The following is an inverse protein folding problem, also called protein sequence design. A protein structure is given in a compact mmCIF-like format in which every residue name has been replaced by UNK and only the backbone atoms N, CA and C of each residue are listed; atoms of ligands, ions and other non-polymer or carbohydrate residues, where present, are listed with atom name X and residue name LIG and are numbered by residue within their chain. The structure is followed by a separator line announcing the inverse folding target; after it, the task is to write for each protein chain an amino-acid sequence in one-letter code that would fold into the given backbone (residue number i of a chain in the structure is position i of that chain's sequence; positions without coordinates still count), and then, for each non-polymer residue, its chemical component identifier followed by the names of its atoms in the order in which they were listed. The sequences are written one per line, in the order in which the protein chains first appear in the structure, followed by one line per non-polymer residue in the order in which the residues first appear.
data_IF_887911497295
#
_entry.id   IF_887911497295
#
_cell.length_a   1.000
_cell.length_b   1.000
_cell.length_c   1.000
_cell.angle_alpha   90.00
_cell.angle_beta   90.00
_cell.angle_gamma   90.00
#
_symmetry.space_group_name_H-M   'P 1'
#
loop_
_entity.id
_entity.type
_entity.pdbx_description
1 polymer ?
#
# COMPACT_ATOMS: atom_id res chain seq x y z
N UNK A 1 35.74 0.27 0.25
CA UNK A 1 35.48 -1.30 1.01
C UNK A 1 33.91 -1.22 0.32
N UNK A 2 32.95 -2.03 -0.65
CA UNK A 2 32.12 -1.78 -1.34
C UNK A 2 31.59 -2.66 -0.07
N UNK A 3 30.28 -1.97 0.68
CA UNK A 3 29.81 -3.08 1.43
C UNK A 3 28.55 -3.78 0.57
N UNK A 4 28.76 -4.91 0.63
CA UNK A 4 27.62 -5.92 -0.22
C UNK A 4 26.81 -6.17 0.92
N UNK A 5 25.35 -4.98 1.43
CA UNK A 5 25.05 -4.81 2.74
C UNK A 5 23.78 -5.99 1.70
N UNK A 6 23.16 -7.44 2.66
CA UNK A 6 22.55 -8.07 2.25
C UNK A 6 21.15 -7.28 2.78
N UNK A 7 20.00 -7.33 2.17
CA UNK A 7 18.65 -7.05 2.67
C UNK A 7 18.24 -8.11 3.39
N UNK A 8 17.60 -7.49 4.85
CA UNK A 8 16.68 -8.81 5.76
C UNK A 8 15.12 -8.69 5.16
N UNK A 9 14.86 -9.60 5.46
CA UNK A 9 13.64 -9.69 5.34
C UNK A 9 12.56 -9.28 6.87
N UNK A 10 12.98 -8.30 7.29
CA UNK A 10 12.60 -7.87 8.66
C UNK A 10 12.39 -5.92 8.21
N UNK A 11 10.90 -5.78 8.97
CA UNK A 11 10.97 -4.46 8.51
C UNK A 11 9.93 -4.16 9.72
N UNK A 12 9.86 -2.82 10.23
CA UNK A 12 9.38 -1.99 10.97
C UNK A 12 8.54 -0.38 10.54
N UNK A 13 7.41 -0.45 11.29
CA UNK A 13 6.30 0.57 10.59
C UNK A 13 6.75 1.71 11.23
N UNK A 14 6.59 2.74 10.49
CA UNK A 14 7.15 4.40 10.85
C UNK A 14 5.86 5.33 10.21
N UNK A 15 5.48 6.10 10.86
CA UNK A 15 4.59 6.84 10.55
C UNK A 15 5.35 8.25 9.98
N UNK A 16 5.21 8.66 8.69
CA UNK A 16 5.86 9.64 7.96
C UNK A 16 4.60 11.42 7.73
N UNK A 17 5.48 12.52 7.42
CA UNK A 17 4.50 13.45 7.60
C UNK A 17 4.38 13.75 6.01
N UNK A 18 5.07 13.09 5.00
CA UNK A 18 4.60 13.18 3.62
C UNK A 18 3.67 11.92 2.84
N UNK A 19 2.82 12.50 2.34
CA UNK A 19 2.19 11.09 1.69
C UNK A 19 2.87 10.67 0.55
N UNK A 20 3.16 9.16 0.22
CA UNK A 20 3.59 8.75 -1.21
C UNK A 20 2.57 7.80 -1.49
N UNK A 21 2.39 7.04 -2.83
CA UNK A 21 1.95 6.03 -3.43
C UNK A 21 2.36 5.05 -2.47
N UNK A 22 1.50 3.79 -1.99
CA UNK A 22 1.87 2.74 -1.55
C UNK A 22 2.12 1.60 -3.07
N UNK A 23 3.47 0.74 -2.48
CA UNK A 23 4.40 -0.11 -3.18
C UNK A 23 3.44 -1.34 -3.94
N UNK A 24 2.05 -1.33 -3.19
CA UNK A 24 1.33 -2.46 -3.73
C UNK A 24 -0.02 -1.79 -4.69
N UNK A 25 -0.61 -1.08 -4.07
CA UNK A 25 -1.85 -0.43 -4.83
C UNK A 25 -1.64 0.86 -5.09
N UNK A 26 -0.37 1.84 -5.06
CA UNK A 26 -0.22 2.80 -5.53
C UNK A 26 -1.42 3.89 -4.77
N UNK A 27 -2.05 3.87 -4.04
CA UNK A 27 -3.02 4.25 -3.00
C UNK A 27 -2.04 5.40 -2.02
N UNK A 28 -2.05 6.49 -1.86
CA UNK A 28 -1.50 7.50 -0.85
C UNK A 28 -1.26 7.34 0.43
N UNK A 29 -0.16 6.94 1.11
CA UNK A 29 -0.17 6.59 2.45
C UNK A 29 0.70 6.96 2.79
N UNK A 30 0.55 7.46 4.43
CA UNK A 30 1.77 7.76 5.63
C UNK A 30 2.39 6.59 6.62
N UNK A 31 2.49 5.72 5.55
CA UNK A 31 3.00 4.76 6.80
C UNK A 31 4.21 4.02 5.63
N UNK A 32 5.40 4.04 6.69
CA UNK A 32 6.83 3.64 5.83
C UNK A 32 7.17 2.12 6.24
N UNK A 33 7.19 1.74 6.01
CA UNK A 33 8.28 0.04 6.02
C UNK A 33 9.47 0.24 6.09
N UNK A 34 10.66 0.14 6.84
CA UNK A 34 11.89 0.92 6.97
C UNK A 34 12.12 -0.74 7.45
N UNK A 35 13.59 -1.61 6.93
CA UNK A 35 14.77 -2.49 7.80
C UNK A 35 14.75 -2.17 8.96
N UNK A 36 14.29 -3.36 10.13
CA UNK A 36 14.60 -3.58 11.34
C UNK A 36 16.20 -2.86 12.12
N UNK A 37 16.99 -2.92 11.07
CA UNK A 37 18.21 -3.01 11.17
C UNK A 37 18.59 -1.11 11.32
N UNK A 38 17.78 -0.26 11.15
CA UNK A 38 17.55 0.93 10.93
C UNK A 38 18.86 1.91 9.74
N UNK A 39 19.19 0.97 8.73
CA UNK A 39 20.37 1.20 8.41
C UNK A 39 19.90 2.27 6.60
N UNK A 40 18.78 2.48 6.80
CA UNK A 40 17.96 3.19 6.21
C UNK A 40 18.52 2.53 4.28
N UNK A 41 18.82 1.14 4.39
CA UNK A 41 19.29 0.91 3.41
C UNK A 41 18.11 0.38 1.91
N UNK A 42 16.82 0.16 2.85
CA UNK A 42 15.75 -0.42 2.25
C UNK A 42 14.42 0.32 2.87
N UNK A 43 13.92 1.00 2.45
CA UNK A 43 12.23 1.63 2.58
C UNK A 43 11.41 2.18 1.84
N UNK A 44 9.76 1.54 2.05
CA UNK A 44 9.08 2.16 0.95
C UNK A 44 7.58 1.87 1.74
N UNK A 45 6.57 2.85 1.21
CA UNK A 45 5.38 3.27 1.21
C UNK A 45 4.42 2.08 1.26
N UNK A 46 3.86 1.82 2.31
CA UNK A 46 2.76 0.43 2.44
C UNK A 46 1.39 1.50 2.89
N UNK A 47 0.13 1.01 2.84
CA UNK A 47 -1.11 1.07 2.77
C UNK A 47 -1.58 0.10 4.49
N UNK A 48 -2.19 0.98 5.15
CA UNK A 48 -2.89 0.12 6.25
C UNK A 48 -3.55 -1.35 6.29
N UNK A 49 -4.43 -1.34 4.97
CA UNK A 49 -5.04 -2.73 4.37
C UNK A 49 -3.99 -3.27 3.93
N UNK A 50 -2.68 -3.42 3.30
CA UNK A 50 -2.03 -4.27 2.67
C UNK A 50 -0.83 -4.56 3.89
N UNK A 51 -0.98 -3.70 5.43
CA UNK A 51 0.10 -4.20 6.14
C UNK A 51 -0.89 -5.51 7.12
N UNK A 52 -2.54 -5.41 6.91
CA UNK A 52 -3.36 -6.26 7.52
C UNK A 52 -3.58 -7.27 6.63
N UNK A 53 -3.02 -7.59 5.48
CA UNK A 53 -3.20 -8.53 4.36
C UNK A 53 -2.09 -9.61 4.51
N UNK A 54 -2.63 -11.27 5.09
CA UNK A 54 -1.40 -12.55 4.89
C UNK A 54 -0.75 -12.31 3.91
N UNK A 55 -1.77 -12.18 2.84
CA UNK A 55 -0.40 -12.57 1.48
C UNK A 55 1.00 -11.76 1.13
N UNK A 56 0.39 -9.95 1.95
CA UNK A 56 1.74 -8.95 1.62
C UNK A 56 2.51 -9.38 2.85
N UNK A 57 2.05 -9.41 3.80
CA UNK A 57 2.91 -9.33 5.35
C UNK A 57 2.53 -9.89 6.62
N UNK A 58 3.52 -10.76 7.01
CA UNK A 58 3.13 -11.37 8.63
C UNK A 58 3.77 -10.21 9.55
N UNK A 59 2.80 -10.24 10.58
CA UNK A 59 3.44 -9.40 11.51
C UNK A 59 4.10 -10.55 12.65
N UNK A 60 5.10 -10.16 13.19
CA UNK A 60 5.94 -10.96 13.91
C UNK A 60 6.30 -9.83 14.87
N UNK A 61 6.32 -10.41 16.46
CA UNK A 61 6.12 -9.41 17.84
C UNK A 61 4.77 -8.61 17.90
N UNK A 62 5.16 -8.31 19.26
CA UNK A 62 3.64 -7.32 19.59
C UNK A 62 2.86 -8.49 20.60
N UNK A 63 2.33 -8.04 21.27
CA UNK A 63 0.98 -8.83 22.05
C UNK A 63 0.22 -9.01 21.28
N UNK A 64 -0.14 -10.56 20.85
CA UNK A 64 -1.26 -10.81 20.25
C UNK A 64 -2.30 -10.13 20.53
N UNK A 65 -3.21 -9.27 20.34
CA UNK A 65 -4.46 -9.64 20.26
C UNK A 65 -4.92 -10.56 19.68
N UNK A 66 -5.36 -11.56 20.02
CA UNK A 66 -6.17 -12.66 20.13
C UNK A 66 -6.92 -12.56 18.78
N UNK A 67 -6.19 -13.55 17.89
CA UNK A 67 -7.49 -13.25 16.46
C UNK A 67 -9.39 -14.21 17.08
N UNK A 68 -9.95 -13.88 16.53
CA UNK A 68 -11.32 -14.62 16.66
C UNK A 68 -11.03 -16.09 16.00
N UNK A 69 -10.52 -16.92 16.66
CA UNK A 69 -10.46 -18.37 17.01
C UNK A 69 -11.81 -18.52 17.54
N UNK A 70 -12.79 -18.46 16.60
CA UNK A 70 -14.00 -19.40 17.04
C UNK A 70 -15.07 -19.40 15.95
N UNK A 71 -14.80 -19.60 15.00
CA UNK A 71 -15.79 -20.00 13.78
C UNK A 71 -15.21 -21.21 12.85
N UNK A 72 -14.36 -22.08 13.38
CA UNK A 72 -14.03 -23.15 12.49
C UNK A 72 -14.69 -24.64 12.93
N UNK A 73 -15.73 -24.94 14.24
CA UNK A 73 -16.24 -26.24 14.69
C UNK A 73 -17.24 -26.32 14.24
N UNK A 74 -17.90 -25.58 12.86
CA UNK A 74 -19.26 -25.87 12.55
C UNK A 74 -19.28 -26.32 11.05
N UNK A 75 -17.73 -26.60 10.35
CA UNK A 75 -17.86 -26.75 8.86
C UNK A 75 -16.94 -28.35 8.50
N UNK A 76 -17.12 -29.14 9.73
CA UNK A 76 -16.39 -30.40 9.51
C UNK A 76 -17.50 -31.82 8.61
N UNK A 77 -18.98 -31.39 8.50
CA UNK A 77 -19.87 -32.29 8.11
C UNK A 77 -20.79 -31.92 7.54
N UNK A 78 -20.64 -31.55 5.55
CA UNK A 78 -21.08 -31.17 4.53
C UNK A 78 -20.50 -32.62 3.46
N UNK A 79 -21.19 -33.83 2.96
CA UNK A 79 -20.32 -34.61 2.29
C UNK A 79 -20.23 -33.76 0.98
N UNK A 80 -19.10 -33.98 0.20
CA UNK A 80 -18.77 -33.39 -1.16
C UNK A 80 -19.56 -34.02 -2.55
N UNK A 81 -20.10 -33.52 -2.36
CA UNK A 81 -21.26 -33.39 -4.13
C UNK A 81 -21.58 -32.19 -4.26
N UNK A 82 -21.33 -32.15 -6.26
CA UNK A 82 -21.73 -31.02 -6.37
C UNK A 82 -21.47 -29.46 -6.57
N UNK A 83 -20.14 -29.28 -6.76
CA UNK A 83 -19.73 -27.98 -6.80
C UNK A 83 -19.40 -27.45 -8.60
N UNK A 84 -21.20 -27.63 -9.15
CA UNK A 84 -20.79 -27.23 -10.33
C UNK A 84 -21.03 -25.21 -10.34
N UNK A 85 -19.55 -24.81 -11.18
CA UNK A 85 -19.86 -22.81 -11.37
C UNK A 85 -21.34 -22.91 -11.28
N UNK A 86 -21.78 -23.39 -11.81
CA UNK A 86 -22.99 -22.67 -12.99
C UNK A 86 -24.22 -22.45 -11.50
N UNK A 87 -24.22 -23.20 -10.49
CA UNK A 87 -24.77 -23.22 -9.43
C UNK A 87 -24.84 -21.73 -8.50
N UNK A 88 -23.50 -21.49 -8.31
CA UNK A 88 -22.59 -20.06 -7.72
C UNK A 88 -22.95 -19.10 -8.56
N UNK A 89 -23.12 -19.02 -9.87
CA UNK A 89 -23.44 -18.13 -10.63
C UNK A 89 -24.77 -17.40 -10.45
N UNK A 90 -25.43 -18.90 -10.61
CA UNK A 90 -27.16 -18.86 -10.43
C UNK A 90 -27.60 -17.84 -9.36
N UNK A 91 -27.09 -18.18 -8.23
CA UNK A 91 -27.21 -17.69 -7.09
C UNK A 91 -27.09 -15.90 -7.23
N UNK A 92 -25.22 -15.74 -7.50
CA UNK A 92 -25.88 -14.51 -7.90
C UNK A 92 -26.39 -13.42 -9.06
N UNK A 93 -26.49 -14.23 -9.75
CA UNK A 93 -27.46 -13.61 -10.48
C UNK A 93 -28.79 -13.42 -9.88
N UNK A 94 -29.03 -13.60 -8.95
CA UNK A 94 -30.44 -13.57 -7.97
C UNK A 94 -30.54 -12.35 -7.08
N UNK A 95 -29.22 -12.28 -6.76
CA UNK A 95 -28.69 -11.94 -5.72
C UNK A 95 -28.77 -10.40 -6.26
N UNK A 96 -28.20 -10.03 -7.35
CA UNK A 96 -28.04 -9.04 -8.06
C UNK A 96 -29.75 -8.21 -8.82
N UNK A 97 -30.36 -8.76 -9.39
CA UNK A 97 -31.45 -8.24 -9.58
C UNK A 97 -32.19 -8.14 -8.40
N UNK A 98 -32.09 -8.45 -7.39
CA UNK A 98 -33.65 -7.81 -5.96
C UNK A 98 -32.79 -6.77 -5.50
N UNK A 99 -31.52 -6.14 -6.01
CA UNK A 99 -30.94 -5.08 -5.47
C UNK A 99 -31.33 -3.42 -6.77
N UNK A 100 -31.35 -3.98 -8.08
CA UNK A 100 -31.84 -3.17 -8.93
C UNK A 100 -33.74 -2.76 -8.93
N UNK A 101 -34.14 -3.67 -8.27
CA UNK A 101 -35.73 -4.00 -8.28
C UNK A 101 -36.31 -2.94 -7.35
N UNK A 102 -35.57 -2.11 -6.76
CA UNK A 102 -36.43 -1.28 -5.80
C UNK A 102 -36.09 -0.11 -6.11
N UNK A 103 -36.10 0.58 -7.18
CA UNK A 103 -36.21 1.79 -7.38
C UNK A 103 -37.42 1.76 -8.63
N UNK A 104 -38.12 1.12 -8.52
CA UNK A 104 -39.34 1.46 -9.96
C UNK A 104 -40.68 1.47 -9.94
N UNK A 105 -41.20 2.49 -9.80
CA UNK A 105 -42.85 2.38 -9.80
C UNK A 105 -42.97 4.33 -9.98
N UNK A 106 -43.10 4.58 -10.73
CA UNK A 106 -43.84 5.31 -12.30
C UNK A 106 -44.37 6.78 -12.04
N UNK A 107 -44.79 7.21 -13.39
CA UNK A 107 -44.51 8.59 -13.62
C UNK A 107 -45.88 9.48 -13.54
N UNK A 108 -45.18 10.95 -13.54
CA UNK A 108 -46.36 11.77 -14.32
C UNK A 108 -45.84 13.56 -14.15
N UNK A 109 -45.30 14.05 -15.59
CA UNK A 109 -45.81 14.84 -16.10
C UNK A 109 -45.49 16.46 -14.76
N UNK A 110 -44.33 17.16 -15.44
CA UNK A 110 -44.96 18.47 -15.13
C UNK A 110 -43.37 19.76 -15.86
N UNK A 111 -43.77 20.07 -17.31
CA UNK A 111 -43.01 20.78 -17.62
C UNK A 111 -43.28 22.49 -17.45
N UNK A 112 -42.13 22.90 -17.15
CA UNK A 112 -41.66 24.55 -17.71
C UNK A 112 -40.85 25.65 -16.86
N UNK A 113 -40.03 25.95 -17.12
CA UNK A 113 -39.63 27.39 -16.94
C UNK A 113 -38.80 27.63 -15.97
N UNK A 114 -37.39 28.12 -16.16
CA UNK A 114 -37.11 29.39 -16.69
C UNK A 114 -36.01 29.86 -15.21
N UNK A 115 -34.39 30.22 -15.59
CA UNK A 115 -33.58 31.25 -14.94
C UNK A 115 -34.07 31.91 -13.89
N UNK A 116 -33.18 31.60 -12.76
CA UNK A 116 -32.47 33.10 -12.50
C UNK A 116 -31.19 32.92 -11.56
N UNK A 117 -30.54 34.00 -11.39
CA UNK A 117 -29.34 34.51 -11.22
C UNK A 117 -28.84 34.14 -9.25
N UNK A 118 -27.55 34.20 -9.08
CA UNK A 118 -26.53 34.79 -8.14
C UNK A 118 -26.94 35.70 -7.16
N UNK A 119 -26.18 35.12 -5.99
CA UNK A 119 -25.88 36.53 -4.51
C UNK A 119 -26.85 35.98 -3.43
N UNK A 120 -26.01 35.44 -2.42
CA UNK A 120 -25.25 36.64 -1.32
C UNK A 120 -24.51 36.39 -0.04
N UNK A 121 -23.55 36.71 0.30
CA UNK A 121 -22.67 36.35 1.26
C UNK A 121 -23.02 36.77 2.36
N UNK A 122 -23.01 36.16 3.29
CA UNK A 122 -22.27 36.67 5.07
C UNK A 122 -23.04 37.51 6.08
N UNK A 123 -23.53 37.20 7.12
CA UNK A 123 -23.28 38.02 8.52
C UNK A 123 -22.67 37.06 9.48
N UNK A 124 -21.62 36.87 10.27
CA UNK A 124 -21.33 37.54 11.46
C UNK A 124 -22.02 37.41 12.80
N UNK A 125 -21.65 36.13 13.75
CA UNK A 125 -20.98 36.95 14.85
C UNK A 125 -22.02 37.28 15.80
N UNK A 126 -22.11 36.77 17.24
CA UNK A 126 -21.58 36.83 18.68
C UNK A 126 -22.49 36.51 19.42
N UNK A 127 -22.28 35.62 20.49
CA UNK A 127 -21.67 35.83 21.71
C UNK A 127 -21.97 35.19 22.75
N UNK A 128 -20.97 35.14 23.45
CA UNK A 128 -21.16 34.56 25.22
C UNK A 128 -22.15 33.50 25.89
N UNK A 129 -21.19 32.65 26.58
CA UNK A 129 -20.45 32.78 27.97
C UNK A 129 -21.49 32.26 29.22
N UNK A 130 -21.28 31.53 30.16
CA UNK A 130 -21.37 31.80 31.41
C UNK A 130 -21.22 30.21 32.23
N UNK A 131 -19.86 30.31 32.65
CA UNK A 131 -19.83 29.25 34.05
C UNK A 131 -20.58 28.06 34.49
N UNK A 132 -20.36 26.88 35.37
CA UNK A 132 -18.89 26.56 36.55
C UNK A 132 -19.06 25.61 37.10
N UNK A 133 -18.02 24.96 37.71
CA UNK A 133 -18.10 24.20 38.74
C UNK A 133 -18.24 22.58 38.56
N UNK A 134 -17.77 21.47 39.03
CA UNK A 134 -16.98 21.04 40.09
C UNK A 134 -16.71 20.24 40.21
N UNK A 135 -15.74 19.22 40.55
CA UNK A 135 -15.34 18.44 41.55
C UNK A 135 -15.70 17.23 41.92
N UNK A 136 -15.06 15.89 41.24
CA UNK A 136 -14.30 15.25 42.17
C UNK A 136 -13.91 14.01 41.46
N UNK A 137 -12.42 13.19 42.33
CA UNK A 137 -11.58 12.35 41.56
C UNK A 137 -11.69 10.84 42.21
N UNK A 138 -11.55 10.07 41.10
CA UNK A 138 -12.28 8.37 41.68
C UNK A 138 -10.63 7.97 42.04
N UNK A 139 -10.70 6.77 42.65
CA UNK A 139 -9.14 6.43 43.28
C UNK A 139 -8.25 5.50 41.67
N UNK A 140 -7.24 5.79 41.57
CA UNK A 140 -6.03 5.05 40.56
C UNK A 140 -6.71 3.46 40.78
N UNK A 141 -6.84 2.85 39.37
CA UNK A 141 -6.67 1.79 39.29
C UNK A 141 -5.38 1.32 38.63
N UNK A 142 -4.85 -0.01 39.93
CA UNK A 142 -3.68 -0.33 39.88
C UNK A 142 -2.99 -0.98 38.45
N UNK A 143 -2.19 -0.03 38.13
CA UNK A 143 -1.22 -0.06 36.88
C UNK A 143 -0.44 -1.70 37.05
N UNK A 144 -1.06 -2.59 36.64
CA UNK A 144 -0.17 -4.03 36.27
C UNK A 144 1.30 -3.53 35.33
N UNK A 145 2.35 -4.35 35.81
CA UNK A 145 3.26 -3.92 35.34
C UNK A 145 3.58 -4.60 33.66
N UNK A 146 3.84 -3.19 33.06
CA UNK A 146 3.75 -3.44 31.49
C UNK A 146 5.34 -4.28 31.63
N UNK A 147 5.14 -5.14 30.76
CA UNK A 147 6.55 -6.08 30.86
C UNK A 147 6.75 -5.18 29.19
N UNK A 148 8.22 -5.17 28.76
CA UNK A 148 8.36 -4.39 27.92
C UNK A 148 7.96 -5.25 26.67
N UNK A 149 7.15 -4.22 25.95
CA UNK A 149 6.42 -5.02 24.84
C UNK A 149 7.28 -4.81 23.16
N UNK A 150 8.18 -5.58 22.91
CA UNK A 150 8.88 -5.78 21.87
C UNK A 150 8.07 -5.00 20.36
N UNK A 151 9.26 -4.11 19.76
CA UNK A 151 8.48 -3.52 18.95
C UNK A 151 7.77 -4.59 17.80
N UNK A 152 6.77 -4.07 17.51
CA UNK A 152 6.33 -5.03 15.94
C UNK A 152 7.03 -4.89 15.04
N UNK A 153 7.36 -6.15 14.16
CA UNK A 153 8.02 -6.58 13.18
C UNK A 153 7.41 -6.94 12.59
N UNK A 154 7.46 -6.86 10.88
CA UNK A 154 7.13 -7.34 10.25
C UNK A 154 7.85 -8.34 9.04
N UNK A 155 7.50 -8.96 8.48
CA UNK A 155 8.28 -10.03 7.44
C UNK A 155 6.89 -9.85 6.40
N UNK A 156 8.64 -9.65 5.14
CA UNK A 156 7.05 -9.32 3.82
C UNK A 156 6.88 -11.19 3.43
N UNK A 157 6.03 -11.47 2.51
CA UNK A 157 6.53 -12.52 2.12
C UNK A 157 7.40 -12.61 0.74
N UNK A 158 8.01 -13.74 0.69
CA UNK A 158 9.03 -14.01 -0.50
C UNK A 158 8.87 -13.75 -1.57
N UNK A 159 7.52 -13.23 -2.25
CA UNK A 159 7.42 -12.58 -3.45
C UNK A 159 7.68 -11.43 -3.59
N UNK A 160 7.24 -10.23 -3.07
CA UNK A 160 7.20 -9.02 -2.50
C UNK A 160 8.53 -8.89 -1.90
N UNK A 161 9.64 -9.76 -0.99
CA UNK A 161 10.65 -9.15 -1.13
C UNK A 161 11.46 -9.78 -2.02
N UNK A 162 11.12 -10.67 -2.78
CA UNK A 162 12.05 -10.99 -4.14
C UNK A 162 11.93 -9.69 -4.65
N UNK A 163 10.73 -9.13 -5.12
CA UNK A 163 11.02 -7.87 -5.78
C UNK A 163 11.83 -6.77 -5.43
N UNK A 164 12.14 -6.33 -4.08
CA UNK A 164 12.96 -5.39 -3.49
C UNK A 164 14.23 -5.98 -3.61
N UNK A 165 14.68 -6.88 -2.87
CA UNK A 165 16.10 -7.46 -3.57
C UNK A 165 16.42 -7.37 -5.02
N UNK A 166 15.32 -7.26 -5.87
CA UNK A 166 16.13 -7.10 -7.24
C UNK A 166 15.88 -6.07 -7.36
N UNK A 167 15.21 -4.74 -7.07
CA UNK A 167 14.97 -3.37 -7.04
C UNK A 167 16.45 -3.03 -6.76
N UNK A 168 17.10 -3.47 -5.59
CA UNK A 168 18.26 -3.25 -5.20
C UNK A 168 19.29 -4.02 -5.69
N UNK A 169 19.36 -5.02 -6.17
CA UNK A 169 20.27 -5.48 -7.21
C UNK A 169 20.33 -4.84 -8.72
N UNK A 170 19.56 -4.32 -8.93
CA UNK A 170 19.55 -3.29 -10.09
C UNK A 170 20.13 -2.02 -9.89
N UNK A 171 19.96 -1.59 -9.03
CA UNK A 171 20.64 -0.01 -8.79
C UNK A 171 21.73 0.10 -8.16
N UNK A 172 22.45 -1.35 -7.71
CA UNK A 172 23.64 -1.55 -7.75
C UNK A 172 24.69 -1.54 -9.20
N UNK A 173 24.22 -2.69 -9.55
CA UNK A 173 24.48 -3.06 -11.08
C UNK A 173 24.61 -1.97 -12.16
N UNK A 174 23.21 -0.94 -11.85
CA UNK A 174 23.04 -0.02 -12.94
C UNK A 174 24.35 1.05 -12.39
N UNK A 175 24.69 0.98 -10.61
CA UNK A 175 25.68 2.09 -10.22
C UNK A 175 27.23 1.83 -10.98
N UNK A 176 27.41 0.36 -10.51
CA UNK A 176 28.52 0.21 -11.32
C UNK A 176 28.30 0.27 -12.81
N UNK A 177 27.97 -0.08 -13.64
CA UNK A 177 27.89 0.26 -15.25
C UNK A 177 28.13 1.52 -14.97
N UNK A 178 27.26 2.41 -14.52
CA UNK A 178 27.85 3.89 -14.63
C UNK A 178 29.27 4.06 -14.03
N UNK A 179 29.64 3.49 -13.18
CA UNK A 179 31.58 4.09 -13.08
C UNK A 179 31.96 3.27 -14.10
N UNK A 180 31.69 1.67 -14.84
CA UNK A 180 32.73 1.08 -15.90
C UNK A 180 32.78 2.32 -16.80
N UNK A 181 31.37 3.16 -17.15
CA UNK A 181 31.23 3.88 -18.36
C UNK A 181 32.16 5.10 -18.38
N UNK A 182 32.27 5.75 -16.82
CA UNK A 182 33.45 6.91 -16.80
C UNK A 182 34.72 6.27 -17.07
N UNK A 183 35.29 5.54 -16.56
CA UNK A 183 36.19 4.48 -17.10
C UNK A 183 36.83 4.12 -18.33
N UNK A 184 35.86 3.73 -19.16
CA UNK A 184 35.71 3.35 -20.26
C UNK A 184 36.29 4.46 -21.48
N UNK A 185 37.53 4.89 -21.72
CA UNK A 185 37.37 5.92 -23.41
C UNK A 185 36.67 4.50 -23.87
N UNK A 186 35.80 4.54 -25.38
CA UNK A 186 35.32 4.44 -26.29
C UNK A 186 35.99 4.55 -26.88
N UNK A 187 36.41 3.68 -28.13
CA UNK A 187 37.28 3.90 -29.05
C UNK A 187 36.93 5.12 -30.31
N UNK A 188 37.87 5.81 -30.53
CA UNK A 188 36.87 6.93 -31.70
C UNK A 188 36.62 5.92 -33.16
N UNK A 189 35.93 6.49 -33.37
CA UNK A 189 35.53 6.08 -34.84
C UNK A 189 36.57 6.52 -35.74
N UNK A 190 37.19 5.50 -36.49
CA UNK A 190 37.86 5.65 -37.53
C UNK A 190 37.81 6.80 -38.61
N UNK A 191 37.97 7.96 -38.47
CA UNK A 191 38.55 8.69 -39.15
C UNK A 191 39.14 8.86 -40.88
N UNK A 192 39.53 7.61 -41.18
CA UNK A 192 40.02 7.17 -42.51
C UNK A 192 39.21 6.50 -43.11
N UNK A 193 38.78 7.27 -44.13
CA UNK A 193 38.07 7.04 -45.83
C UNK A 193 38.40 5.77 -45.86
N UNK A 194 37.98 4.51 -46.63
CA UNK A 194 38.35 3.65 -46.59
C UNK A 194 38.86 3.74 -48.58
N UNK A 195 40.21 3.50 -48.46
CA UNK A 195 40.85 3.58 -50.15
C UNK A 195 40.35 3.03 -50.85
N UNK A 196 39.40 3.84 -51.56
CA UNK A 196 39.11 2.56 -52.78
C UNK A 196 40.19 2.42 -54.15
N UNK A 197 40.82 1.82 -54.66
CA UNK A 197 41.54 1.62 -55.55
C UNK A 197 41.18 1.50 -56.93
N UNK A 198 40.64 2.03 -57.61
CA UNK A 198 40.16 2.35 -59.15
C UNK A 198 41.22 1.22 -59.91
N UNK A 199 40.91 0.55 -60.86
CA UNK A 199 40.88 -0.15 -61.48
C UNK A 199 41.55 0.50 -62.43
N UNK A 200 42.76 -0.07 -63.06
CA UNK A 200 43.23 0.91 -64.68
C UNK A 200 42.74 0.58 -65.35
N UNK A 201 42.08 1.84 -66.26
CA UNK A 201 41.71 2.12 -67.41
C UNK A 201 42.70 1.33 -68.26
N UNK A 202 41.64 0.66 -69.53
CA UNK A 202 42.67 -0.20 -70.52
C UNK A 202 42.87 1.08 -71.55
#
# INVERSE_FOLDING_TARGET
MSDNQRLQNLYIARLTSQERPCFVCSKFTNVVLTLADNSNADWFYTCKSHLGDFNFCSKVGGTKTKSPELKKEVLVNRPVESDSVSDLVSSIGTAWKSWRGKDEKKPEDADKKEEKEEKKEEKAEKEQADLKKQDTPSPPAISSPVSPQLPVRFILQKDYFYLRQREYMKKLQSKQASEKLKTLQFPEVPKNKPIYTTPPTK
#
